data_IF_921457681469
#
_entry.id   IF_921457681469
#
_cell.length_a   1.000
_cell.length_b   1.000
_cell.length_c   1.000
_cell.angle_alpha   90.00
_cell.angle_beta   90.00
_cell.angle_gamma   90.00
#
_symmetry.space_group_name_H-M   'P 1'
#
loop_
_entity.id
_entity.type
_entity.pdbx_description
1 polymer ?
#
# COMPACT_ATOMS: atom_id res chain seq x y z
N UNK A 1 -23.15 -31.84 9.22
CA UNK A 1 -22.52 -30.41 9.48
C UNK A 1 -21.27 -29.97 8.66
N UNK A 2 -20.60 -31.08 8.13
CA UNK A 2 -19.31 -30.44 7.72
C UNK A 2 -19.35 -29.43 6.22
N UNK A 3 -20.37 -29.68 5.42
CA UNK A 3 -20.76 -29.04 3.76
C UNK A 3 -21.04 -27.47 4.61
N UNK A 4 -21.71 -27.08 5.68
CA UNK A 4 -22.06 -25.83 6.21
C UNK A 4 -20.79 -25.17 6.72
N UNK A 5 -20.13 -25.91 7.71
CA UNK A 5 -18.70 -24.92 7.36
C UNK A 5 -17.86 -24.86 6.90
N UNK A 6 -17.83 -25.64 5.19
CA UNK A 6 -16.81 -24.77 4.12
C UNK A 6 -17.90 -24.20 3.33
N UNK A 7 -19.28 -24.08 3.39
CA UNK A 7 -19.77 -23.44 2.58
C UNK A 7 -20.21 -21.68 2.73
N UNK A 8 -20.25 -21.06 4.25
CA UNK A 8 -20.51 -20.50 4.93
C UNK A 8 -19.13 -19.30 4.99
N UNK A 9 -18.04 -19.70 5.18
CA UNK A 9 -16.70 -19.55 5.08
C UNK A 9 -16.78 -18.60 2.97
N UNK A 10 -16.71 -19.37 2.29
CA UNK A 10 -16.96 -19.35 1.13
C UNK A 10 -17.52 -18.44 0.22
N UNK A 11 -19.18 -18.41 1.20
CA UNK A 11 -20.25 -17.35 0.66
C UNK A 11 -19.57 -15.96 1.53
N UNK A 12 -19.33 -16.31 2.56
CA UNK A 12 -18.86 -14.91 3.28
C UNK A 12 -17.44 -14.10 2.23
N UNK A 13 -16.39 -14.83 1.85
CA UNK A 13 -15.40 -14.42 0.86
C UNK A 13 -16.13 -14.12 -0.54
N UNK A 14 -16.95 -14.74 -0.82
CA UNK A 14 -17.46 -13.78 -2.52
C UNK A 14 -18.61 -12.90 -1.61
N UNK A 15 -19.14 -12.59 -0.86
CA UNK A 15 -19.67 -11.43 -0.77
C UNK A 15 -18.55 -10.19 -0.05
N UNK A 16 -17.65 -10.53 0.49
CA UNK A 16 -16.65 -9.58 0.41
C UNK A 16 -15.92 -8.99 -0.68
N UNK A 17 -15.69 -10.26 -1.41
CA UNK A 17 -15.12 -9.89 -3.01
C UNK A 17 -15.90 -9.04 -3.98
N UNK A 18 -17.09 -9.25 -3.89
CA UNK A 18 -18.00 -8.42 -4.30
C UNK A 18 -17.98 -6.94 -4.26
N UNK A 19 -18.15 -6.79 -2.78
CA UNK A 19 -17.84 -5.29 -2.07
C UNK A 19 -16.90 -4.68 -2.04
N UNK A 20 -15.24 -5.45 -2.25
CA UNK A 20 -14.36 -4.86 -2.30
C UNK A 20 -14.27 -4.52 -4.27
N UNK A 21 -14.59 -5.24 -5.38
CA UNK A 21 -14.83 -5.22 -6.82
C UNK A 21 -15.72 -3.81 -6.98
N UNK A 22 -16.69 -3.41 -5.92
CA UNK A 22 -17.84 -2.72 -6.37
C UNK A 22 -16.80 -0.78 -5.81
N UNK A 23 -16.41 -1.50 -4.49
CA UNK A 23 -15.43 0.01 -4.20
C UNK A 23 -14.59 0.21 -4.86
N UNK A 24 -13.49 -1.06 -5.50
CA UNK A 24 -12.59 -0.58 -6.15
C UNK A 24 -13.24 0.07 -8.18
N UNK A 25 -14.45 0.02 -8.27
CA UNK A 25 -14.95 0.48 -9.62
C UNK A 25 -14.34 2.02 -9.95
N UNK A 26 -13.91 2.36 -10.88
CA UNK A 26 -13.96 4.03 -11.18
C UNK A 26 -14.47 4.44 -10.91
N UNK A 27 -16.09 4.75 -11.04
CA UNK A 27 -17.12 5.47 -11.20
C UNK A 27 -17.30 5.71 -9.46
N UNK A 28 -17.18 4.41 -8.32
CA UNK A 28 -17.36 4.40 -6.70
C UNK A 28 -16.39 4.93 -6.14
N UNK A 29 -15.03 4.76 -6.45
CA UNK A 29 -13.74 4.81 -5.71
C UNK A 29 -13.35 5.16 -4.18
N UNK A 30 -13.75 4.27 -3.83
CA UNK A 30 -13.53 3.93 -1.87
C UNK A 30 -12.84 3.01 -1.03
N UNK A 31 -11.33 4.11 -1.51
CA UNK A 31 -10.18 3.01 -0.86
C UNK A 31 -10.42 2.96 0.85
N UNK A 32 -10.74 3.89 1.51
CA UNK A 32 -10.86 3.61 2.81
C UNK A 32 -12.06 2.73 3.11
N UNK A 33 -12.89 2.06 2.45
CA UNK A 33 -13.60 1.34 2.82
C UNK A 33 -12.69 -0.17 4.11
N UNK A 34 -11.58 -0.55 3.59
CA UNK A 34 -10.69 -1.30 4.12
C UNK A 34 -10.46 -0.80 5.52
N UNK A 35 -10.51 0.43 5.80
CA UNK A 35 -10.32 0.76 7.07
C UNK A 35 -8.91 1.41 7.46
N UNK A 36 -7.87 1.22 6.58
CA UNK A 36 -6.62 1.40 6.97
C UNK A 36 -6.53 2.83 7.82
N UNK A 37 -5.64 2.83 8.80
CA UNK A 37 -5.40 3.90 9.10
C UNK A 37 -4.44 5.29 8.26
N UNK A 38 -3.92 6.46 8.99
CA UNK A 38 -2.72 7.04 9.06
C UNK A 38 -2.02 6.37 9.11
N UNK A 39 -1.58 5.38 10.11
CA UNK A 39 -0.49 4.90 10.36
C UNK A 39 -0.03 3.08 10.14
N UNK A 40 -0.50 3.32 9.04
CA UNK A 40 -0.94 1.94 8.29
C UNK A 40 -1.54 0.55 8.51
N UNK A 41 -2.09 0.94 9.95
CA UNK A 41 -3.10 -0.60 10.47
C UNK A 41 -4.43 -0.58 10.07
N UNK A 42 -4.65 -1.73 10.20
CA UNK A 42 -6.26 -1.97 9.83
C UNK A 42 -6.82 -2.32 11.43
N UNK A 43 -7.90 -1.94 12.43
CA UNK A 43 -9.11 -1.83 13.08
C UNK A 43 -9.11 -3.68 13.43
N UNK A 44 -9.26 -4.38 14.50
CA UNK A 44 -9.72 -5.24 14.20
C UNK A 44 -11.47 -5.62 13.58
N UNK A 45 -12.07 -4.73 13.46
CA UNK A 45 -13.55 -5.48 12.62
C UNK A 45 -13.01 -5.32 11.04
N UNK A 46 -11.99 -4.51 10.66
CA UNK A 46 -11.76 -4.71 8.97
C UNK A 46 -11.05 -6.08 8.88
N UNK A 47 -10.35 -6.22 10.26
CA UNK A 47 -9.37 -7.90 9.91
C UNK A 47 -10.39 -9.07 9.98
N UNK A 48 -11.31 -8.75 10.79
CA UNK A 48 -12.50 -10.07 10.73
C UNK A 48 -13.39 -10.30 9.77
N UNK A 49 -13.82 -9.10 8.81
CA UNK A 49 -14.31 -8.78 7.56
C UNK A 49 -13.44 -9.02 6.45
N UNK A 50 -12.39 -8.26 6.24
CA UNK A 50 -11.84 -7.99 5.09
C UNK A 50 -10.34 -9.18 5.38
N UNK A 51 -10.01 -9.60 6.61
CA UNK A 51 -8.94 -10.79 6.35
C UNK A 51 -8.81 -11.66 5.24
N UNK A 52 -9.77 -12.20 4.97
CA UNK A 52 -9.50 -13.18 4.08
C UNK A 52 -8.80 -12.24 2.75
N UNK A 53 -9.45 -11.85 2.25
CA UNK A 53 -8.77 -10.59 0.95
C UNK A 53 -7.24 -9.97 1.24
N UNK A 54 -7.39 -9.08 2.47
CA UNK A 54 -6.13 -8.74 2.93
C UNK A 54 -4.66 -9.74 3.24
N UNK A 55 -5.19 -10.99 3.42
CA UNK A 55 -4.46 -11.94 3.44
C UNK A 55 -3.82 -12.62 2.07
N UNK A 56 -4.50 -12.58 0.98
CA UNK A 56 -4.37 -12.46 -0.45
C UNK A 56 -3.66 -11.74 -1.27
N UNK A 57 -4.42 -10.15 -0.76
CA UNK A 57 -3.44 -9.17 -1.33
C UNK A 57 -2.24 -8.62 -0.82
N UNK A 58 -1.89 -9.14 0.54
CA UNK A 58 -0.14 -9.57 0.88
C UNK A 58 0.62 -10.95 0.38
N UNK A 59 0.02 -11.67 0.29
CA UNK A 59 0.36 -12.87 -0.34
C UNK A 59 0.96 -12.83 -1.72
N UNK A 60 -0.30 -12.17 -2.81
CA UNK A 60 -0.16 -11.73 -4.10
C UNK A 60 0.98 -10.71 -4.46
N UNK A 61 1.56 -9.66 -3.53
CA UNK A 61 2.38 -8.65 -3.21
C UNK A 61 3.63 -9.82 -2.90
N UNK A 62 3.88 -10.64 -2.24
CA UNK A 62 5.19 -11.15 -2.00
C UNK A 62 5.24 -12.53 -2.95
N UNK A 63 4.22 -12.93 -3.82
CA UNK A 63 4.36 -13.55 -4.56
C UNK A 63 4.75 -12.92 -6.33
N UNK A 64 4.54 -11.63 -6.72
CA UNK A 64 4.66 -11.08 -7.25
C UNK A 64 6.42 -10.44 -7.55
N UNK A 65 6.68 -10.78 -6.25
CA UNK A 65 7.85 -9.70 -5.98
C UNK A 65 8.80 -11.04 -6.12
N UNK A 66 8.74 -12.28 -6.09
CA UNK A 66 9.45 -13.59 -5.83
C UNK A 66 9.66 -14.07 -6.97
N UNK A 67 8.25 -13.46 -8.36
CA UNK A 67 8.41 -13.94 -9.83
C UNK A 67 9.22 -13.15 -10.23
N UNK A 68 9.43 -11.63 -10.27
CA UNK A 68 9.61 -10.85 -11.03
C UNK A 68 10.89 -10.89 -11.04
N UNK A 69 12.07 -11.14 -10.04
CA UNK A 69 13.29 -10.72 -9.81
C UNK A 69 13.27 -9.14 -10.12
N UNK A 70 12.43 -8.20 -10.34
CA UNK A 70 12.66 -6.82 -10.14
C UNK A 70 13.73 -5.95 -9.04
N UNK A 71 14.39 -5.40 -9.50
CA UNK A 71 14.95 -4.33 -8.62
C UNK A 71 13.96 -4.16 -7.41
N UNK A 72 14.74 -4.26 -6.31
CA UNK A 72 14.08 -4.26 -4.63
C UNK A 72 13.16 -2.62 -4.54
N UNK A 73 14.30 -1.53 -4.78
CA UNK A 73 13.72 -0.02 -5.56
C UNK A 73 14.63 0.21 -6.48
N UNK A 74 14.17 1.28 -7.30
CA UNK A 74 14.70 2.21 -8.26
C UNK A 74 14.95 3.38 -7.69
N UNK A 75 15.96 3.61 -7.89
CA UNK A 75 16.22 5.72 -7.81
C UNK A 75 15.63 6.17 -8.93
N UNK A 76 14.65 7.00 -8.92
CA UNK A 76 13.90 7.79 -10.14
C UNK A 76 14.69 9.06 -10.04
N UNK A 77 14.82 10.06 -8.82
CA UNK A 77 15.99 10.93 -8.76
C UNK A 77 16.82 11.02 -7.37
N UNK A 78 17.71 11.76 -7.49
CA UNK A 78 18.40 11.79 -6.21
C UNK A 78 17.88 11.96 -4.58
N UNK A 79 17.87 10.88 -4.11
CA UNK A 79 16.83 10.49 -2.43
C UNK A 79 15.37 10.64 -2.80
N UNK A 80 15.44 10.35 -3.98
CA UNK A 80 13.71 9.92 -4.15
C UNK A 80 13.78 7.58 -5.10
N UNK A 81 13.12 7.07 -4.41
CA UNK A 81 13.24 5.99 -4.59
C UNK A 81 11.49 5.37 -4.93
N UNK A 82 11.87 4.51 -5.83
CA UNK A 82 10.30 3.67 -5.92
C UNK A 82 10.29 1.88 -6.01
N UNK A 83 9.34 1.50 -5.12
CA UNK A 83 10.00 0.23 -5.28
C UNK A 83 8.49 0.01 -4.70
N UNK A 84 8.60 -1.88 -4.80
CA UNK A 84 6.97 -2.37 -4.19
C UNK A 84 6.95 -2.40 -2.88
N UNK A 85 6.17 -2.83 -1.56
CA UNK A 85 5.73 -2.95 -0.42
C UNK A 85 7.08 -3.56 -0.02
N UNK A 86 7.39 -3.67 1.59
CA UNK A 86 8.68 -3.92 1.74
C UNK A 86 8.24 -4.95 2.51
N UNK A 87 8.76 -6.38 2.54
CA UNK A 87 8.45 -7.04 3.51
C UNK A 87 9.67 -7.62 4.52
N UNK A 88 10.54 -6.57 4.34
CA UNK A 88 11.86 -7.46 5.17
C UNK A 88 12.96 -5.57 4.83
N UNK A 89 13.31 -5.42 6.37
CA UNK A 89 13.80 -4.06 5.95
C UNK A 89 15.20 -3.54 5.35
N UNK A 90 15.85 -4.97 4.40
CA UNK A 90 16.66 -4.97 3.57
C UNK A 90 15.70 -4.27 2.27
N UNK A 91 14.70 -3.96 2.30
CA UNK A 91 14.52 -3.97 1.05
C UNK A 91 14.25 -2.75 1.07
N UNK A 92 13.87 -1.62 1.93
CA UNK A 92 14.23 -0.43 1.89
C UNK A 92 15.94 0.22 1.58
N UNK A 93 15.75 1.67 0.60
CA UNK A 93 17.21 2.16 0.57
C UNK A 93 17.79 2.22 2.16
N UNK A 94 18.68 2.45 1.58
CA UNK A 94 19.80 2.34 2.74
C UNK A 94 20.08 4.27 3.59
N UNK A 95 20.14 4.25 4.81
CA UNK A 95 19.73 5.09 5.52
C UNK A 95 18.07 6.00 6.01
N UNK A 96 17.82 4.90 6.50
CA UNK A 96 16.58 5.21 7.40
C UNK A 96 15.22 6.46 6.68
N UNK A 97 14.96 5.81 5.54
CA UNK A 97 14.20 6.42 4.85
C UNK A 97 12.56 6.31 5.30
N UNK A 98 12.13 7.89 4.59
CA UNK A 98 10.71 8.20 5.01
C UNK A 98 10.02 7.14 3.57
N UNK A 99 8.65 6.65 4.13
CA UNK A 99 7.79 5.36 3.56
C UNK A 99 6.54 6.76 3.29
N UNK A 100 6.10 6.79 1.67
CA UNK A 100 4.79 7.51 1.02
C UNK A 100 4.28 5.71 0.50
N UNK A 101 2.87 5.51 1.24
CA UNK A 101 2.59 3.93 0.84
C UNK A 101 1.16 4.47 0.08
N UNK A 102 1.32 4.23 -1.20
CA UNK A 102 0.12 4.66 -1.93
C UNK A 102 -0.75 2.98 -2.12
N UNK A 103 -0.89 2.70 -1.43
CA UNK A 103 -1.84 0.92 -1.20
C UNK A 103 -3.04 1.71 0.00
N UNK A 104 -4.14 0.65 -0.65
CA UNK A 104 -5.19 0.58 0.59
C UNK A 104 -5.31 -0.17 1.67
N UNK A 105 -4.68 -1.78 0.84
CA UNK A 105 -5.21 -3.00 0.92
C UNK A 105 -3.72 -3.87 1.80
N UNK A 106 -2.32 -3.13 1.93
CA UNK A 106 -1.52 -3.47 2.58
C UNK A 106 -1.23 -2.72 3.64
N UNK A 107 -1.04 -3.53 4.64
CA UNK A 107 -0.50 -2.78 6.28
C UNK A 107 1.13 -1.94 6.08
N UNK A 108 1.05 -1.56 6.88
CA UNK A 108 2.51 -0.77 6.93
C UNK A 108 3.44 -2.16 7.72
N UNK A 109 4.70 -1.94 7.51
CA UNK A 109 5.91 -2.89 8.06
C UNK A 109 6.35 -2.67 9.27
N UNK A 110 6.05 -3.24 10.40
CA UNK A 110 6.56 -3.12 11.72
C UNK A 110 7.86 -1.93 11.72
N UNK A 111 9.02 -2.38 10.98
CA UNK A 111 10.10 -2.01 11.20
C UNK A 111 10.39 -0.32 10.30
N UNK A 112 9.35 -0.23 9.74
CA UNK A 112 9.00 0.92 9.52
C UNK A 112 8.53 2.28 10.57
N UNK A 113 9.02 3.21 11.22
CA UNK A 113 9.09 4.27 11.80
C UNK A 113 7.39 5.17 11.93
N UNK A 114 6.61 5.01 12.48
CA UNK A 114 5.28 5.43 12.50
C UNK A 114 5.02 7.31 11.75
N UNK A 115 6.37 7.79 12.71
CA UNK A 115 6.77 9.44 12.09
C UNK A 115 6.89 9.07 10.78
N UNK A 116 7.82 8.39 9.67
CA UNK A 116 8.49 7.80 8.89
C UNK A 116 7.23 7.18 7.95
N UNK A 117 6.37 6.84 8.04
CA UNK A 117 5.27 6.50 7.39
C UNK A 117 3.87 7.38 7.26
N UNK A 118 3.59 7.64 5.71
CA UNK A 118 2.65 8.79 5.21
C UNK A 118 1.61 7.65 4.43
N UNK A 119 0.49 7.33 4.54
CA UNK A 119 -0.82 6.57 3.90
C UNK A 119 -1.00 7.61 3.17
N UNK A 120 -1.45 7.58 1.74
CA UNK A 120 -2.03 7.50 0.76
C UNK A 120 -2.81 6.52 -0.03
N UNK A 121 -3.82 5.99 0.85
CA UNK A 121 -4.93 5.00 0.67
C UNK A 121 -5.36 5.31 -0.58
N UNK A 122 -5.01 4.08 -1.66
CA UNK A 122 -5.24 3.85 -2.89
C UNK A 122 -5.27 3.02 -3.22
N UNK A 123 -6.15 2.57 -4.51
CA UNK A 123 -6.49 0.42 -4.80
C UNK A 123 -4.87 0.82 -5.77
N UNK A 124 -4.78 -0.32 -5.86
CA UNK A 124 -3.98 -0.56 -6.94
C UNK A 124 -4.08 -0.35 -8.30
N UNK A 125 -5.09 -0.16 -8.38
CA UNK A 125 -5.51 0.14 -10.17
C UNK A 125 -5.23 1.21 -10.43
N UNK A 126 -5.02 1.54 -8.98
CA UNK A 126 -5.29 3.88 -9.47
C UNK A 126 -3.93 4.39 -8.97
N UNK A 127 -3.31 5.52 -9.83
CA UNK A 127 -2.55 7.03 -8.80
C UNK A 127 -3.35 7.43 -7.91
N UNK A 128 -2.71 8.33 -7.17
CA UNK A 128 -3.03 8.81 -6.22
C UNK A 128 -3.70 10.39 -6.89
N UNK A 129 -4.24 10.80 -6.42
CA UNK A 129 -5.57 12.06 -7.02
C UNK A 129 -4.14 13.25 -6.68
N UNK A 130 -4.16 14.26 -7.30
CA UNK A 130 -3.04 15.25 -7.67
C UNK A 130 -3.27 15.74 -6.23
N UNK A 131 -4.32 16.00 -5.19
CA UNK A 131 -4.27 16.67 -3.62
C UNK A 131 -3.69 15.49 -2.75
N UNK A 132 -3.64 14.35 -3.26
CA UNK A 132 -2.51 13.21 -2.34
C UNK A 132 -0.57 13.06 -2.80
N UNK A 133 -0.83 14.02 -4.01
CA UNK A 133 0.60 14.31 -4.29
C UNK A 133 1.37 15.39 -4.09
N UNK A 134 0.39 16.80 -3.77
CA UNK A 134 0.64 17.75 -3.17
C UNK A 134 0.57 17.49 -1.37
N UNK A 135 0.17 16.68 -0.77
CA UNK A 135 -0.08 16.20 0.63
C UNK A 135 1.45 15.43 0.94
N UNK A 136 1.70 14.49 -0.29
CA UNK A 136 3.11 13.97 -0.09
C UNK A 136 3.87 14.68 -0.63
N UNK A 137 3.95 15.90 -1.29
CA UNK A 137 5.44 16.79 -1.19
C UNK A 137 5.57 17.30 -0.26
N UNK A 138 4.44 17.80 0.19
CA UNK A 138 4.18 18.71 1.85
C UNK A 138 5.18 17.93 2.65
N UNK A 139 4.54 16.87 2.75
CA UNK A 139 5.23 15.60 4.05
C UNK A 139 6.41 15.44 3.81
N UNK A 140 6.61 15.57 2.61
CA UNK A 140 8.85 15.16 2.33
C UNK A 140 9.24 16.27 2.51
N UNK A 141 9.11 18.02 2.27
CA UNK A 141 9.58 18.86 2.66
C UNK A 141 9.52 19.10 3.67
N UNK A 142 8.48 18.73 4.59
CA UNK A 142 8.35 19.02 5.97
C UNK A 142 9.46 18.30 7.00
N UNK A 143 10.18 17.08 6.25
CA UNK A 143 11.02 15.83 7.03
C UNK A 143 12.36 16.08 6.85
N UNK A 144 12.73 16.71 5.54
CA UNK A 144 13.39 17.28 4.78
C UNK A 144 14.11 18.09 5.83
N UNK A 145 13.50 19.09 5.95
CA UNK A 145 14.10 20.28 6.78
C UNK A 145 13.98 19.56 8.33
N UNK A 146 13.56 18.92 9.11
CA UNK A 146 13.82 18.22 10.07
C UNK A 146 15.20 17.10 9.73
N UNK A 147 15.93 17.01 9.27
CA UNK A 147 17.67 17.09 8.90
C UNK A 147 17.62 15.37 8.75
N UNK A 148 16.46 14.94 8.37
CA UNK A 148 15.97 13.58 7.81
C UNK A 148 16.28 13.94 6.25
N UNK A 149 17.40 13.29 5.99
CA UNK A 149 18.05 13.03 4.28
C UNK A 149 17.30 12.63 3.44
N UNK A 150 16.08 13.45 2.63
CA UNK A 150 15.40 13.45 1.43
C UNK A 150 15.65 12.05 0.57
N UNK A 151 15.48 10.99 1.68
CA UNK A 151 15.22 9.87 0.72
C UNK A 151 13.69 9.42 1.50
N UNK A 152 13.02 9.46 0.49
CA UNK A 152 11.60 8.76 0.39
C UNK A 152 11.75 7.74 -0.60
N UNK A 153 10.85 6.31 -0.05
CA UNK A 153 10.09 5.19 -1.02
C UNK A 153 8.58 5.69 -1.30
N UNK A 154 8.62 5.45 -2.19
CA UNK A 154 7.03 5.46 -2.86
C UNK A 154 6.77 4.10 -3.14
N UNK A 155 5.72 3.63 -1.97
CA UNK A 155 5.27 2.25 -2.23
C UNK A 155 3.76 1.88 -3.47
N UNK A 156 4.44 1.74 -4.38
CA UNK A 156 2.88 1.07 -5.42
C UNK A 156 2.82 -0.60 -5.14
N UNK A 157 1.64 -1.15 -5.70
CA UNK A 157 1.55 -2.05 -6.14
C UNK A 157 1.72 -2.99 -7.32
N UNK A 158 1.74 -2.01 -8.10
CA UNK A 158 1.43 -2.11 -9.58
C UNK A 158 2.25 -0.62 -10.18
N UNK A 159 3.11 -0.99 -11.52
CA UNK A 159 4.13 0.03 -12.66
C UNK A 159 2.85 0.47 -13.48
N UNK A 160 1.56 0.53 -13.82
CA UNK A 160 1.12 1.12 -14.52
C UNK A 160 0.67 2.10 -13.76
N UNK A 161 0.36 2.35 -12.15
CA UNK A 161 0.33 3.31 -11.59
C UNK A 161 1.96 4.42 -11.75
N UNK A 162 3.05 3.42 -11.58
CA UNK A 162 4.20 3.99 -11.31
C UNK A 162 4.45 5.01 -12.55
N UNK A 163 4.15 5.23 -13.83
CA UNK A 163 4.16 6.11 -14.86
C UNK A 163 3.54 7.13 -14.99
N UNK A 164 2.10 6.87 -14.07
CA UNK A 164 1.38 8.09 -14.00
C UNK A 164 1.88 9.17 -12.66
N UNK A 165 2.37 8.45 -11.89
CA UNK A 165 3.05 9.04 -10.64
C UNK A 165 4.81 9.68 -10.79
N UNK A 166 5.34 9.30 -12.05
CA UNK A 166 6.58 10.01 -12.51
C UNK A 166 6.35 10.65 -13.17
N UNK A 167 5.35 10.93 -13.77
CA UNK A 167 4.86 11.96 -14.82
C UNK A 167 5.17 13.59 -14.75
N UNK A 168 4.91 13.39 -13.09
CA UNK A 168 4.34 15.52 -12.41
C UNK A 168 6.22 15.32 -11.45
#
# INVERSE_FOLDING_TARGET
MGMRIVVLPFLATSFVAFIVTIASHNAINLPWILGKNSLGKFPLWSIVLFGPFLMLARAYAMIKRYMRKESVHDMIVEGLYLGGWPFLAKHLPPGSPSVIDCTCDLPRSSFIPADEYLCLATWDTRAPTPCQIELAHVGLVKRDLRGNRFMSTVHLAREEVLASCVQF
#
